data_IF_960809980776
#
_entry.id   IF_960809980776
#
_cell.length_a   1.000
_cell.length_b   1.000
_cell.length_c   1.000
_cell.angle_alpha   90.00
_cell.angle_beta   90.00
_cell.angle_gamma   90.00
#
_symmetry.space_group_name_H-M   'P 1'
#
loop_
_entity.id
_entity.type
_entity.pdbx_description
1 polymer ?
#
# COMPACT_ATOMS: atom_id res chain seq x y z
N UNK A 1 3.31 19.43 41.44
CA UNK A 1 3.51 19.59 40.27
C UNK A 1 4.60 18.16 39.35
N UNK A 2 5.69 18.10 40.31
CA UNK A 2 5.82 16.79 40.05
C UNK A 2 5.38 15.49 39.78
N UNK A 3 4.56 14.84 40.09
CA UNK A 3 3.61 13.68 39.93
C UNK A 3 3.28 13.45 38.46
N UNK A 4 2.19 14.68 38.34
CA UNK A 4 1.47 15.40 36.58
C UNK A 4 2.79 15.44 35.92
N UNK A 5 3.69 15.79 35.94
CA UNK A 5 4.72 15.61 34.82
C UNK A 5 5.79 14.37 34.91
N UNK A 6 5.96 13.48 35.84
CA UNK A 6 6.27 12.39 35.72
C UNK A 6 5.13 11.47 35.17
N UNK A 7 3.88 11.51 35.19
CA UNK A 7 3.50 11.03 34.58
C UNK A 7 3.35 10.72 33.21
N UNK A 8 3.52 12.35 32.82
CA UNK A 8 3.48 12.36 31.19
C UNK A 8 5.00 12.12 30.44
N UNK A 9 5.92 12.02 30.99
CA UNK A 9 7.46 11.89 30.66
C UNK A 9 7.36 10.36 30.59
N UNK A 10 6.36 9.51 31.20
CA UNK A 10 6.12 8.06 31.06
C UNK A 10 5.66 7.57 30.13
N UNK A 11 4.57 8.11 29.66
CA UNK A 11 3.59 8.25 28.89
C UNK A 11 4.76 8.21 27.34
N UNK A 12 5.17 9.56 27.43
CA UNK A 12 5.57 9.99 25.96
C UNK A 12 6.90 9.02 26.04
N UNK A 13 7.69 8.37 27.28
CA UNK A 13 8.51 7.26 27.10
C UNK A 13 8.24 6.25 26.62
N UNK A 14 7.44 5.32 26.81
CA UNK A 14 6.49 4.25 26.18
C UNK A 14 6.57 4.86 24.63
N UNK A 15 5.53 5.97 24.47
CA UNK A 15 5.11 5.83 22.72
C UNK A 15 6.66 6.13 22.23
N UNK A 16 7.54 6.69 22.51
CA UNK A 16 8.69 6.90 21.94
C UNK A 16 9.66 5.96 21.76
N UNK A 17 10.08 4.93 22.81
CA UNK A 17 10.25 3.50 22.96
C UNK A 17 9.99 2.80 21.71
N UNK A 18 8.05 2.17 22.15
CA UNK A 18 7.55 1.90 20.94
C UNK A 18 7.67 2.45 19.50
N UNK A 19 7.91 3.69 19.38
CA UNK A 19 8.29 4.21 17.77
C UNK A 19 9.48 3.75 17.37
N UNK A 20 10.42 3.92 18.46
CA UNK A 20 11.97 3.62 17.83
C UNK A 20 12.10 2.25 17.77
N UNK A 21 11.30 1.26 19.09
CA UNK A 21 11.61 -0.06 18.75
C UNK A 21 10.94 -0.63 17.06
N UNK A 22 10.00 0.02 16.72
CA UNK A 22 9.14 -0.31 15.33
C UNK A 22 10.80 0.13 14.22
N UNK A 23 11.00 1.75 14.50
CA UNK A 23 11.93 2.11 13.76
C UNK A 23 13.13 1.30 13.19
N UNK A 24 13.58 0.91 14.28
CA UNK A 24 14.97 0.23 14.24
C UNK A 24 14.70 -1.47 13.77
N UNK A 25 13.46 -2.18 14.49
CA UNK A 25 13.09 -3.10 13.65
C UNK A 25 13.40 -3.10 12.02
N UNK A 26 12.18 -1.95 11.27
CA UNK A 26 12.07 -2.01 10.42
C UNK A 26 13.59 -1.49 9.43
N UNK A 27 14.46 -0.75 10.05
CA UNK A 27 15.88 -0.82 9.59
C UNK A 27 16.44 -1.70 9.68
N UNK A 28 16.20 -2.86 10.78
CA UNK A 28 17.36 -3.81 10.71
C UNK A 28 17.22 -4.87 9.87
N UNK A 29 15.43 -5.48 9.70
CA UNK A 29 14.73 -6.18 8.96
C UNK A 29 14.66 -5.02 7.27
N UNK A 30 15.61 -4.12 7.24
CA UNK A 30 15.79 -3.49 6.12
C UNK A 30 16.72 -4.55 5.13
N UNK A 31 16.14 -5.96 4.93
CA UNK A 31 16.85 -6.67 3.92
C UNK A 31 16.69 -6.21 2.61
N UNK A 32 17.60 -6.15 1.81
CA UNK A 32 18.15 -5.58 0.68
C UNK A 32 17.68 -6.48 0.03
N UNK A 33 16.87 -7.88 0.19
CA UNK A 33 16.03 -8.50 -0.86
C UNK A 33 14.86 -7.98 -1.23
N UNK A 34 14.81 -7.55 -2.80
CA UNK A 34 14.30 -7.39 -4.15
C UNK A 34 13.04 -8.18 -3.65
N UNK A 35 12.38 -8.14 -2.64
CA UNK A 35 10.89 -8.93 -2.36
C UNK A 35 9.92 -8.03 -2.59
N UNK A 36 9.74 -7.28 -4.02
CA UNK A 36 8.43 -6.55 -4.47
C UNK A 36 7.48 -7.52 -3.88
N UNK A 37 6.43 -7.00 -3.04
CA UNK A 37 5.12 -7.44 -2.83
C UNK A 37 4.26 -6.86 -3.58
N UNK A 38 3.70 -7.59 -4.67
CA UNK A 38 2.44 -7.44 -6.04
C UNK A 38 0.95 -7.83 -5.45
N UNK A 39 0.39 -6.49 -5.12
CA UNK A 39 -0.61 -6.71 -4.78
C UNK A 39 -1.65 -6.49 -5.86
N UNK A 40 -2.13 -7.57 -6.72
CA UNK A 40 -3.19 -7.94 -7.73
C UNK A 40 -4.63 -7.90 -7.60
N UNK A 41 -5.37 -6.74 -7.71
CA UNK A 41 -6.96 -6.51 -7.67
C UNK A 41 -7.34 -7.16 -9.05
N UNK A 42 -8.27 -8.23 -9.40
CA UNK A 42 -8.34 -8.13 -10.32
C UNK A 42 -10.36 -7.71 -10.49
N UNK A 43 -10.50 -6.59 -11.94
CA UNK A 43 -11.67 -5.87 -11.51
C UNK A 43 -12.61 -6.28 -12.99
N UNK A 44 -14.19 -6.63 -12.71
CA UNK A 44 -14.45 -7.17 -13.82
C UNK A 44 -15.93 -6.50 -13.87
N UNK A 45 -16.16 -6.24 -15.32
CA UNK A 45 -17.49 -4.87 -15.36
C UNK A 45 -17.63 -4.39 -14.33
N UNK A 46 -18.79 -3.79 -14.29
CA UNK A 46 -19.41 -2.90 -13.99
C UNK A 46 -19.39 -2.60 -12.24
N UNK A 47 -18.37 -1.95 -11.25
CA UNK A 47 -17.76 -2.39 -10.26
C UNK A 47 -17.95 -1.08 -9.62
N UNK A 48 -18.92 -1.02 -9.05
CA UNK A 48 -18.61 0.95 -8.20
C UNK A 48 -17.92 0.74 -7.05
N UNK A 49 -17.28 -0.14 -6.47
CA UNK A 49 -16.72 -0.60 -5.38
C UNK A 49 -15.07 -0.83 -5.52
N UNK A 50 -15.15 -0.56 -7.23
CA UNK A 50 -13.33 -0.68 -7.79
C UNK A 50 -12.47 0.43 -6.61
N UNK A 51 -12.80 1.72 -6.66
CA UNK A 51 -12.46 2.83 -6.11
C UNK A 51 -11.94 2.22 -4.37
N UNK A 52 -12.96 1.66 -3.92
CA UNK A 52 -12.92 1.70 -2.53
C UNK A 52 -11.40 0.34 -2.47
N UNK A 53 -11.92 -0.54 -3.43
CA UNK A 53 -10.62 -1.72 -3.54
C UNK A 53 -9.43 -1.38 -3.50
N UNK A 54 -9.13 -0.17 -4.59
CA UNK A 54 -7.76 -0.37 -4.98
C UNK A 54 -7.56 1.02 -3.71
N UNK A 55 -8.07 2.04 -3.64
CA UNK A 55 -7.32 2.50 -2.09
C UNK A 55 -7.49 1.63 -0.99
N UNK A 56 -8.23 1.18 -0.66
CA UNK A 56 -7.77 -0.04 0.38
C UNK A 56 -6.46 -0.70 0.27
N UNK A 57 -6.02 -1.57 -0.65
CA UNK A 57 -4.84 -2.05 -1.48
C UNK A 57 -4.00 -1.10 -1.35
N UNK A 58 -3.78 0.18 -2.07
CA UNK A 58 -3.00 1.20 -1.83
C UNK A 58 -2.64 1.42 -0.21
N UNK A 59 -3.54 1.50 -0.01
CA UNK A 59 -3.28 1.93 1.68
C UNK A 59 -2.65 0.85 2.48
N UNK A 60 -2.79 -0.34 2.28
CA UNK A 60 -2.27 -1.65 2.38
C UNK A 60 -0.86 -1.68 2.31
N UNK A 61 -0.65 -1.40 1.16
CA UNK A 61 0.38 -1.35 0.28
C UNK A 61 1.60 -0.28 0.96
N UNK A 62 1.29 0.79 0.70
CA UNK A 62 1.62 1.81 1.47
C UNK A 62 2.17 1.44 2.77
N UNK A 63 1.04 0.43 3.67
CA UNK A 63 1.49 0.05 5.44
C UNK A 63 2.53 -0.08 5.56
N UNK A 64 2.41 -1.73 4.59
CA UNK A 64 3.48 -2.52 4.34
C UNK A 64 4.58 -2.24 3.69
N UNK A 65 4.86 -1.68 2.45
CA UNK A 65 5.77 -0.91 1.90
C UNK A 65 6.60 -0.16 2.69
N UNK A 66 6.20 0.56 3.22
CA UNK A 66 7.16 1.68 4.30
C UNK A 66 8.54 2.26 3.57
N UNK A 67 8.93 2.46 2.30
CA UNK A 67 10.05 2.70 1.16
C UNK A 67 10.77 1.62 0.69
N UNK A 68 9.32 0.32 0.52
CA UNK A 68 9.56 -0.88 -0.73
C UNK A 68 9.18 -0.75 -2.45
N UNK A 69 9.96 -0.68 -3.02
CA UNK A 69 9.18 -0.71 -4.60
C UNK A 69 8.46 -1.40 -4.50
N UNK A 70 7.32 -1.64 -3.85
CA UNK A 70 6.03 -2.36 -3.94
C UNK A 70 4.69 -1.83 -4.84
N UNK A 71 4.40 -2.70 -5.61
CA UNK A 71 3.12 -2.47 -6.86
C UNK A 71 1.87 -2.87 -6.68
N UNK A 72 0.90 -1.68 -6.60
CA UNK A 72 -0.61 -1.91 -6.65
C UNK A 72 -0.79 -2.80 -8.32
N UNK A 73 -1.16 -3.68 -8.59
CA UNK A 73 -1.94 -3.97 -9.86
C UNK A 73 -3.34 -4.15 -10.03
N UNK A 74 -3.66 -2.94 -10.78
CA UNK A 74 -4.93 -2.92 -10.85
C UNK A 74 -5.14 -4.41 -12.34
N UNK A 75 -6.22 -5.25 -12.47
CA UNK A 75 -5.81 -6.25 -13.96
C UNK A 75 -7.44 -6.06 -14.01
N UNK A 76 -7.07 -5.21 -15.44
CA UNK A 76 -8.56 -5.16 -16.45
C UNK A 76 -8.92 -6.61 -16.67
N UNK A 77 -10.12 -7.27 -15.92
CA UNK A 77 -10.71 -8.47 -16.34
C UNK A 77 -11.96 -8.37 -17.19
N UNK A 78 -12.06 -6.90 -18.10
CA UNK A 78 -13.72 -6.48 -18.79
C UNK A 78 -14.46 -6.08 -18.23
N UNK A 79 -13.51 -4.73 -17.42
CA UNK A 79 -14.19 -3.45 -17.20
C UNK A 79 -15.01 -2.50 -17.81
N UNK A 80 -16.13 -2.01 -17.38
CA UNK A 80 -16.98 -0.85 -18.25
C UNK A 80 -15.79 0.01 -18.44
N UNK A 81 -16.47 0.84 -19.11
CA UNK A 81 -15.48 2.19 -19.78
C UNK A 81 -15.74 3.26 -18.32
N UNK A 82 -16.53 3.45 -17.65
CA UNK A 82 -17.13 4.12 -16.52
C UNK A 82 -15.81 3.63 -15.61
N UNK A 83 -16.01 2.45 -14.86
CA UNK A 83 -15.39 1.84 -14.43
C UNK A 83 -13.52 1.60 -14.65
N UNK A 84 -13.01 1.74 -15.78
CA UNK A 84 -11.73 1.94 -16.31
C UNK A 84 -11.27 3.40 -16.22
N UNK A 85 -11.91 4.41 -16.61
CA UNK A 85 -12.11 5.54 -16.16
C UNK A 85 -11.46 5.85 -14.80
N UNK A 86 -12.27 5.70 -13.74
CA UNK A 86 -11.84 5.85 -12.40
C UNK A 86 -10.71 4.91 -11.90
N UNK A 87 -10.14 3.72 -12.47
CA UNK A 87 -9.34 2.87 -12.07
C UNK A 87 -7.71 3.75 -13.02
N UNK A 88 -8.16 4.02 -13.90
CA UNK A 88 -7.24 5.28 -14.62
C UNK A 88 -6.37 6.32 -13.70
N UNK A 89 -7.84 6.96 -13.51
CA UNK A 89 -7.47 8.22 -12.59
C UNK A 89 -6.85 7.65 -11.46
N UNK A 90 -7.49 6.66 -10.40
CA UNK A 90 -7.19 6.36 -9.42
C UNK A 90 -5.59 5.90 -9.66
N UNK A 91 -4.77 5.16 -10.34
CA UNK A 91 -3.38 4.68 -10.70
C UNK A 91 -2.58 5.92 -11.06
N UNK A 92 -3.44 6.32 -11.70
CA UNK A 92 -2.56 8.04 -11.96
C UNK A 92 -2.17 8.65 -10.65
N UNK A 93 -3.42 8.95 -9.36
CA UNK A 93 -2.80 9.40 -8.47
C UNK A 93 -2.17 9.04 -7.32
N UNK A 94 -1.79 7.47 -7.32
CA UNK A 94 -0.66 6.66 -7.16
C UNK A 94 0.35 6.34 -8.15
N UNK A 95 1.56 6.81 -8.12
CA UNK A 95 2.89 6.57 -8.95
C UNK A 95 3.08 5.18 -8.34
N UNK A 96 3.18 4.07 -7.51
CA UNK A 96 2.95 3.30 -7.44
C UNK A 96 1.74 2.10 -7.66
N UNK A 97 1.02 2.25 -8.31
CA UNK A 97 -0.26 1.84 -9.19
C UNK A 97 -0.58 1.78 -10.70
N UNK A 98 -0.53 0.13 -11.40
CA UNK A 98 -0.26 0.27 -12.11
C UNK A 98 -1.94 -0.27 -13.15
N UNK A 99 -2.39 -0.02 -13.85
CA UNK A 99 -3.43 -0.39 -14.79
C UNK A 99 -3.17 -1.61 -15.58
N UNK A 100 -3.32 -2.59 -15.13
CA UNK A 100 -2.47 -4.01 -16.53
C UNK A 100 -3.67 -4.36 -17.17
N UNK A 101 -3.77 -4.93 -18.53
CA UNK A 101 -4.64 -6.03 -19.32
C UNK A 101 -4.31 -7.50 -18.85
N UNK A 102 -4.89 -8.35 -19.11
CA UNK A 102 -4.55 -9.63 -18.84
C UNK A 102 -2.94 -10.02 -19.61
N UNK A 103 -3.66 -9.59 -20.98
CA UNK A 103 -2.10 -9.83 -21.73
C UNK A 103 -0.76 -9.08 -21.17
N UNK A 104 -0.79 -7.92 -20.99
CA UNK A 104 0.57 -7.03 -20.34
C UNK A 104 0.59 -8.17 -18.65
N UNK A 105 0.32 -8.55 -18.25
CA UNK A 105 0.19 -8.91 -16.70
C UNK A 105 0.99 -10.15 -16.82
N UNK A 106 0.57 -11.32 -18.10
CA UNK A 106 1.21 -12.29 -18.55
C UNK A 106 2.51 -12.27 -19.09
N UNK A 107 2.73 -10.74 -19.80
CA UNK A 107 4.46 -10.73 -19.90
C UNK A 107 5.09 -9.88 -19.16
N UNK A 108 4.15 -9.69 -17.61
CA UNK A 108 5.18 -9.20 -16.76
C UNK A 108 5.63 -10.25 -15.82
N UNK A 109 5.10 -12.02 -16.05
CA UNK A 109 5.35 -12.33 -14.94
C UNK A 109 6.08 -13.45 -15.70
N UNK A 110 6.35 -13.20 -17.01
CA UNK A 110 7.39 -14.51 -18.04
C UNK A 110 8.67 -13.87 -17.84
#
# INVERSE_FOLDING_TARGET
MNVVSAVFLIVFAVIGICAFVREFTIFLFRSRKNNTVMFVAPISGKCENAEYILRSAAARVKWISRGRNDCVICLDCGMDGETKRICQKICSDYGFAKLLTKQEFFEMIK
#
